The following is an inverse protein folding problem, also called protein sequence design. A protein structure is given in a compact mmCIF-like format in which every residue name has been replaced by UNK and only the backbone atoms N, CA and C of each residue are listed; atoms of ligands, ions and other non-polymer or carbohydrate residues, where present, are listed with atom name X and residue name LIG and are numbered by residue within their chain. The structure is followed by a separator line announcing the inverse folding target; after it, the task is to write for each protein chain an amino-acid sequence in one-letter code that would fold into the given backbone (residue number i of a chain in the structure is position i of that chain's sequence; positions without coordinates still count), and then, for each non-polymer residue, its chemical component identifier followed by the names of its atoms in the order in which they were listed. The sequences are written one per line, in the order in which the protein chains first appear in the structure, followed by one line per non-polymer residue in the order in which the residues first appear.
data_IF_719172100608
#
_entry.id   IF_719172100608
#
_cell.length_a   1.000
_cell.length_b   1.000
_cell.length_c   1.000
_cell.angle_alpha   90.00
_cell.angle_beta   90.00
_cell.angle_gamma   90.00
#
_symmetry.space_group_name_H-M   'P 1'
#
loop_
_entity.id
_entity.type
_entity.pdbx_description
1 polymer ?
#
# COMPACT_ATOMS: atom_id res chain seq x y z
N UNK A 1 -11.63 -23.78 -26.42
CA UNK A 1 -12.12 -22.99 -25.04
C UNK A 1 -10.90 -21.99 -24.40
N UNK A 2 -11.23 -21.30 -24.31
CA UNK A 2 -10.33 -20.73 -22.87
C UNK A 2 -9.28 -20.65 -22.44
N UNK A 3 -7.97 -20.17 -22.68
CA UNK A 3 -7.01 -20.01 -22.31
C UNK A 3 -6.73 -18.64 -22.23
N UNK A 4 -7.72 -17.58 -22.49
CA UNK A 4 -7.44 -16.43 -21.79
C UNK A 4 -8.50 -15.60 -21.15
N UNK A 5 -9.42 -16.24 -20.59
CA UNK A 5 -10.16 -16.29 -19.10
C UNK A 5 -10.03 -16.83 -18.22
N UNK A 6 -8.95 -17.87 -18.12
CA UNK A 6 -8.12 -18.24 -16.50
C UNK A 6 -7.42 -17.14 -16.40
N UNK A 7 -6.58 -16.23 -17.39
CA UNK A 7 -5.28 -15.43 -16.60
C UNK A 7 -6.19 -13.78 -16.55
N UNK A 8 -7.16 -13.86 -16.81
CA UNK A 8 -8.03 -12.80 -16.34
C UNK A 8 -8.39 -12.56 -15.17
N UNK A 9 -9.19 -13.66 -14.75
CA UNK A 9 -9.88 -14.08 -13.34
C UNK A 9 -8.56 -14.20 -12.77
N UNK A 10 -7.21 -14.99 -12.44
CA UNK A 10 -6.49 -14.73 -11.79
C UNK A 10 -6.15 -13.34 -11.54
N UNK A 11 -5.89 -12.46 -12.36
CA UNK A 11 -5.89 -10.97 -12.83
C UNK A 11 -6.71 -10.43 -11.64
N UNK A 12 -7.79 -10.25 -11.55
CA UNK A 12 -8.72 -9.46 -10.74
C UNK A 12 -8.61 -9.86 -9.84
N UNK A 13 -8.67 -11.56 -8.81
CA UNK A 13 -8.66 -12.01 -7.98
C UNK A 13 -7.26 -11.84 -7.09
N UNK A 14 -5.90 -11.35 -8.06
CA UNK A 14 -4.79 -10.77 -7.01
C UNK A 14 -5.22 -8.87 -7.09
N UNK A 15 -5.65 -8.58 -7.97
CA UNK A 15 -6.18 -6.98 -7.51
C UNK A 15 -7.33 -6.66 -6.29
N UNK A 16 -8.33 -8.21 -6.68
CA UNK A 16 -9.34 -7.99 -5.13
C UNK A 16 -8.45 -8.43 -4.12
N UNK A 17 -7.21 -9.29 -3.76
CA UNK A 17 -6.35 -9.10 -2.83
C UNK A 17 -6.23 -7.89 -2.05
N UNK A 18 -5.03 -7.70 -3.21
CA UNK A 18 -4.16 -6.46 -2.91
C UNK A 18 -5.29 -5.40 -2.38
N UNK A 19 -6.11 -5.12 -2.96
CA UNK A 19 -7.58 -4.15 -2.34
C UNK A 19 -7.89 -4.52 -1.15
N UNK A 20 -8.21 -5.43 -0.80
CA UNK A 20 -8.85 -5.92 0.04
C UNK A 20 -7.97 -5.64 1.32
N UNK A 21 -6.36 -6.15 0.95
CA UNK A 21 -5.59 -5.99 1.61
C UNK A 21 -5.51 -4.66 2.40
N UNK A 22 -5.21 -2.95 1.42
CA UNK A 22 -5.34 -2.36 1.76
C UNK A 22 -6.51 -1.25 1.99
N UNK A 23 -7.33 -2.20 2.11
CA UNK A 23 -8.77 -1.33 2.27
C UNK A 23 -9.12 -1.63 4.41
N UNK A 24 -9.04 -2.89 4.47
CA UNK A 24 -8.88 -3.90 5.80
C UNK A 24 -7.73 -2.73 6.71
N UNK A 25 -6.83 -2.43 6.17
CA UNK A 25 -5.28 -1.77 7.02
C UNK A 25 -6.18 -0.26 7.02
N UNK A 26 -6.70 0.38 6.59
CA UNK A 26 -7.23 1.63 6.38
C UNK A 26 -8.50 1.24 7.06
N UNK A 27 -9.60 0.80 6.41
CA UNK A 27 -10.38 0.54 8.12
C UNK A 27 -9.88 0.46 9.57
N UNK A 28 -8.93 -0.66 9.71
CA UNK A 28 -8.15 -0.85 11.33
C UNK A 28 -7.90 1.15 11.53
N UNK A 29 -6.86 1.65 10.52
CA UNK A 29 -6.15 2.86 11.08
C UNK A 29 -7.56 3.81 11.21
N UNK A 30 -8.69 3.76 10.98
CA UNK A 30 -9.75 4.84 10.78
C UNK A 30 -10.49 4.30 12.51
N UNK A 31 -10.50 3.45 12.66
CA UNK A 31 -11.26 2.75 13.69
C UNK A 31 -10.08 2.91 15.30
N UNK A 32 -8.93 3.32 15.07
CA UNK A 32 -8.03 3.71 16.25
C UNK A 32 -8.84 5.05 16.69
N UNK A 33 -8.57 4.59 17.85
CA UNK A 33 -8.63 5.82 18.95
C UNK A 33 -7.65 7.03 19.21
N UNK A 34 -7.41 7.51 18.51
CA UNK A 34 -6.32 8.73 18.53
C UNK A 34 -7.11 10.09 18.95
N UNK A 35 -6.45 10.99 20.25
CA UNK A 35 -7.06 11.51 20.79
C UNK A 35 -6.96 12.80 19.69
N UNK A 36 -6.03 13.31 19.12
CA UNK A 36 -5.72 14.35 18.24
C UNK A 36 -6.25 13.79 16.90
N UNK A 37 -7.03 14.58 16.54
CA UNK A 37 -7.42 14.20 15.15
C UNK A 37 -6.44 14.90 13.86
N UNK A 38 -5.84 15.64 14.44
CA UNK A 38 -4.47 16.14 13.13
C UNK A 38 -3.90 15.21 13.01
N UNK A 39 -3.41 14.42 14.14
CA UNK A 39 -2.03 13.28 14.07
C UNK A 39 -3.03 12.43 13.75
N UNK A 40 -4.64 12.08 13.48
CA UNK A 40 -5.05 11.11 12.93
C UNK A 40 -4.98 11.22 11.34
N UNK A 41 -5.85 12.50 11.08
CA UNK A 41 -5.80 12.74 9.74
C UNK A 41 -4.03 12.77 9.04
N UNK A 42 -3.01 13.13 9.79
CA UNK A 42 -1.51 13.06 8.76
C UNK A 42 -1.84 11.21 8.89
N UNK A 43 -2.10 10.74 9.79
CA UNK A 43 -1.53 8.98 10.08
C UNK A 43 -2.81 8.33 8.98
N UNK A 44 -3.64 9.02 8.73
CA UNK A 44 -4.32 8.58 7.52
C UNK A 44 -3.79 8.92 5.74
N UNK A 45 -3.36 10.18 5.98
CA UNK A 45 -2.64 10.35 4.72
C UNK A 45 -1.03 10.37 4.28
N UNK A 46 -0.50 9.83 5.15
CA UNK A 46 0.72 9.05 4.76
C UNK A 46 0.31 8.04 4.57
N UNK A 47 -0.44 7.09 5.08
CA UNK A 47 -0.35 5.93 4.58
C UNK A 47 -1.30 5.94 2.99
N UNK A 48 -1.89 6.87 2.61
CA UNK A 48 -2.09 6.79 1.25
C UNK A 48 -0.85 7.35 0.61
N UNK A 49 -0.31 8.42 0.74
CA UNK A 49 0.95 8.59 -0.06
C UNK A 49 1.71 7.48 0.30
N UNK A 50 2.02 6.39 0.73
CA UNK A 50 2.91 5.03 1.07
C UNK A 50 2.19 4.17 0.01
N UNK A 51 0.69 4.21 -0.25
CA UNK A 51 0.26 3.45 -1.25
C UNK A 51 0.37 3.62 -2.61
N UNK A 52 0.27 5.38 -2.50
CA UNK A 52 0.41 5.73 -3.84
C UNK A 52 1.71 6.16 -4.58
N UNK A 53 2.23 5.87 -3.49
CA UNK A 53 4.23 5.97 -3.92
C UNK A 53 4.87 4.56 -4.26
N UNK A 54 4.11 3.75 -3.56
CA UNK A 54 4.60 2.34 -3.56
C UNK A 54 3.95 1.99 -5.25
N UNK A 55 2.73 2.44 -5.32
CA UNK A 55 2.56 1.88 -6.83
C UNK A 55 2.80 2.46 -8.31
N UNK A 56 3.24 3.91 -7.92
CA UNK A 56 3.95 4.65 -8.77
C UNK A 56 5.58 4.49 -9.09
N UNK A 57 6.11 3.90 -7.81
CA UNK A 57 7.44 3.39 -7.77
C UNK A 57 7.97 2.63 -8.63
N UNK A 58 6.57 1.74 -9.06
CA UNK A 58 6.46 0.29 -9.51
C UNK A 58 6.18 -0.13 -10.82
N UNK A 59 5.28 1.45 -11.10
CA UNK A 59 4.75 1.68 -12.64
C UNK A 59 6.25 2.64 -13.40
N UNK A 60 7.31 2.82 -12.30
CA UNK A 60 7.91 4.13 -12.86
C UNK A 60 9.25 3.31 -13.93
N UNK A 61 8.92 4.10 -15.27
CA UNK A 61 9.42 3.50 -16.38
C UNK A 61 10.98 4.18 -16.85
N UNK A 62 11.08 5.04 -16.37
CA UNK A 62 12.59 5.46 -16.28
C UNK A 62 13.19 5.86 -15.17
N UNK A 63 14.90 5.92 -15.25
CA UNK A 63 15.83 5.77 -14.37
C UNK A 63 15.81 6.75 -13.23
N UNK A 64 15.68 8.00 -13.96
CA UNK A 64 15.08 9.26 -13.09
C UNK A 64 13.42 9.42 -12.22
N UNK A 65 13.10 8.89 -12.69
CA UNK A 65 11.89 8.63 -11.78
C UNK A 65 11.61 7.39 -10.89
N UNK A 66 12.31 6.43 -11.11
CA UNK A 66 12.43 4.91 -10.21
C UNK A 66 13.70 5.58 -8.94
N UNK A 67 14.85 6.54 -9.22
CA UNK A 67 15.14 7.13 -8.44
C UNK A 67 14.56 8.37 -7.43
N UNK A 68 13.82 8.94 -7.93
CA UNK A 68 12.90 10.28 -7.30
C UNK A 68 11.64 9.64 -6.70
N UNK A 69 11.23 8.15 -7.19
CA UNK A 69 9.80 7.32 -6.79
C UNK A 69 10.81 6.63 -5.82
N UNK A 70 11.53 6.33 -5.71
CA UNK A 70 12.44 5.30 -4.40
C UNK A 70 12.48 5.94 -2.80
N UNK A 71 12.97 7.18 -3.25
CA UNK A 71 13.48 8.19 -2.43
C UNK A 71 11.82 8.38 -1.62
N UNK A 72 11.41 8.94 -2.17
CA UNK A 72 9.75 9.53 -2.17
C UNK A 72 9.27 8.01 -0.89
N UNK A 73 8.87 6.99 -1.96
CA UNK A 73 8.39 6.21 -1.24
C UNK A 73 8.94 5.38 0.03
N UNK A 74 10.54 5.48 0.08
CA UNK A 74 11.20 5.05 1.55
C UNK A 74 11.02 6.44 2.45
N UNK A 75 11.01 7.57 2.36
CA UNK A 75 10.35 8.74 3.03
C UNK A 75 9.19 8.74 3.90
N UNK A 76 7.81 8.24 3.01
CA UNK A 76 6.55 8.69 3.01
C UNK A 76 6.44 7.33 4.23
N UNK A 77 7.23 6.01 3.73
CA UNK A 77 7.15 5.00 4.11
C UNK A 77 7.56 4.94 5.73
N UNK A 78 8.75 5.42 5.70
CA UNK A 78 9.43 5.65 7.05
C UNK A 78 8.83 6.72 8.06
N UNK A 79 8.45 7.40 7.72
CA UNK A 79 7.65 8.38 8.15
C UNK A 79 5.77 7.97 9.07
N UNK A 80 5.49 6.81 7.65
CA UNK A 80 3.81 6.34 7.93
C UNK A 80 4.65 5.28 9.45
N UNK A 81 5.65 4.74 8.86
CA UNK A 81 6.25 3.88 9.91
C UNK A 81 6.10 3.66 11.38
N UNK A 82 7.01 4.87 11.56
CA UNK A 82 6.88 5.66 12.86
C UNK A 82 5.54 6.20 13.45
N UNK A 83 4.65 6.42 12.54
CA UNK A 83 3.41 6.66 13.04
C UNK A 83 2.75 5.21 13.42
N UNK A 84 2.73 4.18 13.18
CA UNK A 84 2.39 3.09 13.14
C UNK A 84 2.73 2.34 14.55
N UNK A 85 4.01 2.78 14.80
CA UNK A 85 4.70 2.39 16.08
C UNK A 85 4.67 3.43 17.20
N UNK A 86 4.44 4.15 16.77
CA UNK A 86 4.14 5.43 17.90
C UNK A 86 2.07 5.01 18.38
N UNK A 87 1.41 4.10 17.31
CA UNK A 87 -0.16 4.09 18.44
C UNK A 87 -0.13 2.54 18.15
N UNK A 88 0.78 1.83 17.57
CA UNK A 88 0.35 0.36 18.03
C UNK A 88 1.63 -0.52 18.70
N UNK A 89 1.73 -1.43 19.17
CA UNK A 89 2.68 -2.43 19.54
C UNK A 89 3.80 -2.84 18.76
N UNK A 90 4.71 -3.30 19.25
CA UNK A 90 5.82 -3.94 18.08
C UNK A 90 5.18 -4.28 17.09
N UNK A 91 4.58 -5.34 17.50
CA UNK A 91 4.38 -6.85 17.06
C UNK A 91 2.91 -6.09 16.25
N UNK A 92 2.42 -5.72 16.49
CA UNK A 92 1.22 -5.08 16.01
C UNK A 92 1.29 -4.29 14.89
N UNK A 93 2.66 -3.11 15.25
CA UNK A 93 3.25 -1.97 13.99
C UNK A 93 3.85 -3.05 12.72
N UNK A 94 4.70 -3.85 13.48
CA UNK A 94 5.04 -4.47 12.15
C UNK A 94 4.56 -5.68 10.91
N UNK A 95 3.29 -6.15 11.74
CA UNK A 95 2.26 -6.50 10.97
C UNK A 95 1.37 -5.91 9.90
N UNK A 96 1.35 -4.93 10.90
CA UNK A 96 -0.21 -3.53 9.90
C UNK A 96 0.61 -3.10 8.88
N UNK A 97 1.81 -2.82 9.38
CA UNK A 97 3.31 -2.06 7.86
C UNK A 97 3.45 -3.19 6.86
N UNK A 98 3.68 -4.88 7.50
CA UNK A 98 3.65 -5.58 6.53
C UNK A 98 2.27 -5.96 5.37
N UNK A 99 1.69 -5.63 6.00
CA UNK A 99 0.07 -5.49 5.83
C UNK A 99 -0.23 -4.65 4.62
N UNK A 100 0.30 -3.56 4.53
CA UNK A 100 -0.24 -2.57 3.41
C UNK A 100 0.92 -2.53 2.50
N UNK A 101 2.45 -3.36 3.04
CA UNK A 101 3.14 -2.97 2.01
C UNK A 101 2.97 -4.12 1.07
N UNK A 102 2.45 -5.37 1.44
CA UNK A 102 2.50 -6.62 0.86
C UNK A 102 1.34 -5.92 0.03
N UNK A 103 -0.35 -5.52 0.60
CA UNK A 103 -1.33 -5.20 -0.35
C UNK A 103 -0.94 -4.38 -1.42
N UNK A 104 0.19 -3.58 -1.37
CA UNK A 104 0.31 -2.47 -2.28
C UNK A 104 1.22 -2.94 -3.87
N UNK A 105 1.77 -4.56 -3.12
CA UNK A 105 2.77 -4.87 -4.00
C UNK A 105 1.73 -6.14 -4.98
N UNK A 106 0.94 -6.55 -4.38
CA UNK A 106 -0.64 -7.90 -5.22
C UNK A 106 -0.86 -6.91 -5.30
N UNK A 107 -1.50 -5.13 -5.66
CA UNK A 107 -2.05 -4.80 -6.01
C UNK A 107 -1.89 -4.11 -7.55
N UNK A 108 -0.70 -3.81 -7.05
CA UNK A 108 0.40 -3.35 -8.23
C UNK A 108 0.79 -4.38 -9.13
N UNK A 109 1.43 -5.76 -8.74
CA UNK A 109 1.37 -6.72 -9.77
C UNK A 109 0.20 -7.19 -10.32
N UNK A 110 -0.70 -7.05 -10.04
CA UNK A 110 -1.94 -7.75 -10.61
C UNK A 110 -2.51 -6.31 -11.92
N UNK A 111 -2.54 -5.06 -11.57
CA UNK A 111 -2.29 -4.34 -11.97
C UNK A 111 -1.46 -3.95 -13.47
N UNK A 112 -0.05 -4.26 -13.02
CA UNK A 112 0.70 -4.24 -14.09
C UNK A 112 0.36 -5.58 -15.23
N UNK A 113 -0.19 -6.87 -14.81
CA UNK A 113 -0.15 -7.52 -15.87
C UNK A 113 -1.45 -7.51 -16.51
N UNK A 114 -2.30 -6.87 -15.97
CA UNK A 114 -3.51 -6.28 -16.89
C UNK A 114 -2.80 -5.66 -18.72
N UNK A 115 -1.78 -4.71 -18.50
CA UNK A 115 -1.09 -3.91 -19.59
C UNK A 115 -0.21 -5.01 -20.55
N UNK A 116 -0.16 -5.72 -20.68
CA UNK A 116 0.58 -7.16 -20.88
C UNK A 116 -0.39 -7.96 -22.07
#
# INVERSE_FOLDING_TARGET
MVRGEEGTFFYYLGLLIGMVLIGSYFWLILNVTIVNLLIHMIFVMSGIFLVISALGFAAAQTRSSRIGLTMLSGSVGGIHLYLIFAQFDVIAGIVLFAWVAFGSLVAFASLNWLQE
#
